data_IF_410357657445
#
_entry.id   IF_410357657445
#
_cell.length_a   1.000
_cell.length_b   1.000
_cell.length_c   1.000
_cell.angle_alpha   90.00
_cell.angle_beta   90.00
_cell.angle_gamma   90.00
#
_symmetry.space_group_name_H-M   'P 1'
#
loop_
_entity.id
_entity.type
_entity.pdbx_description
1 polymer ?
#
# COMPACT_ATOMS: atom_id res chain seq x y z
N UNK A 1 2.78 -12.96 -6.75
CA UNK A 1 2.29 -12.23 -6.37
C UNK A 1 3.83 -11.53 -6.14
N UNK A 2 4.51 -10.40 -6.68
CA UNK A 2 5.44 -10.11 -6.32
C UNK A 2 5.84 -8.66 -5.80
N UNK A 3 6.41 -8.24 -4.84
CA UNK A 3 6.91 -6.98 -4.36
C UNK A 3 7.90 -6.32 -5.34
N UNK A 4 7.91 -5.74 -5.89
CA UNK A 4 9.58 -4.99 -6.52
C UNK A 4 10.22 -3.65 -5.53
N UNK A 5 11.16 -3.94 -5.31
CA UNK A 5 11.94 -2.49 -4.88
C UNK A 5 11.76 -1.53 -5.81
N UNK A 6 10.98 -0.15 -5.48
CA UNK A 6 11.01 0.73 -5.83
C UNK A 6 12.13 1.94 -5.24
N UNK A 7 13.11 1.78 -4.14
CA UNK A 7 13.96 2.78 -3.41
C UNK A 7 14.68 3.09 -4.14
N UNK A 8 15.22 4.28 -4.38
CA UNK A 8 16.36 5.15 -4.87
C UNK A 8 17.45 5.36 -3.90
N UNK A 9 18.39 4.60 -4.00
CA UNK A 9 19.80 4.35 -3.62
C UNK A 9 20.71 5.46 -3.64
N UNK A 10 20.67 6.73 -3.59
CA UNK A 10 21.57 7.80 -4.21
C UNK A 10 22.74 8.11 -3.66
N UNK A 11 22.45 7.90 -2.18
CA UNK A 11 23.27 8.21 -1.29
C UNK A 11 23.27 7.52 0.05
N UNK A 12 22.82 5.84 0.00
CA UNK A 12 22.50 4.79 0.74
C UNK A 12 23.73 3.76 0.61
N UNK A 13 24.53 3.76 2.14
CA UNK A 13 25.77 2.87 1.81
C UNK A 13 25.04 1.76 2.06
N UNK A 14 24.21 1.72 2.97
CA UNK A 14 23.51 0.22 3.79
C UNK A 14 22.60 -0.15 2.80
N UNK A 15 22.04 0.46 1.75
CA UNK A 15 21.07 0.12 0.44
C UNK A 15 20.12 -0.79 1.22
N UNK A 16 19.35 -0.19 1.65
CA UNK A 16 17.97 -0.71 2.73
C UNK A 16 16.93 -0.01 2.44
N UNK A 17 15.90 -1.41 1.50
CA UNK A 17 15.09 -0.89 0.84
C UNK A 17 13.82 0.22 1.79
N UNK A 18 13.35 1.11 1.04
CA UNK A 18 12.42 2.07 1.50
C UNK A 18 11.18 2.50 1.13
N UNK A 19 11.21 1.16 -0.01
CA UNK A 19 10.20 1.45 -0.62
C UNK A 19 10.18 0.72 -1.80
N UNK A 20 8.88 -0.20 -1.62
CA UNK A 20 8.10 -1.48 -2.27
C UNK A 20 6.83 -1.31 -2.95
N UNK A 21 6.37 -1.85 -4.17
CA UNK A 21 5.49 -1.56 -4.94
C UNK A 21 4.71 -3.54 -5.19
N UNK A 22 3.92 -3.45 -5.26
CA UNK A 22 3.08 -4.86 -5.63
C UNK A 22 2.40 -4.28 -6.50
N UNK A 23 2.21 -4.82 -7.48
CA UNK A 23 0.75 -4.58 -8.70
C UNK A 23 -0.17 -5.97 -9.15
N UNK A 24 -1.43 -5.51 -9.03
CA UNK A 24 -2.50 -6.25 -8.97
C UNK A 24 -2.93 -6.57 -9.63
N UNK A 25 -3.05 -7.02 -11.21
CA UNK A 25 -3.21 -6.38 -12.14
C UNK A 25 -3.58 -4.64 -12.44
N UNK A 26 -4.42 -4.13 -12.43
CA UNK A 26 -4.46 -2.63 -12.58
C UNK A 26 -4.69 -2.33 -11.38
N UNK A 27 -4.19 -2.42 -9.98
CA UNK A 27 -4.39 -2.09 -8.86
C UNK A 27 -2.84 -2.16 -8.39
N UNK A 28 -2.63 -0.60 -7.97
CA UNK A 28 -1.08 -0.53 -7.12
C UNK A 28 -1.51 -0.39 -5.74
N UNK A 29 -0.43 -1.42 -4.88
CA UNK A 29 -0.28 -1.05 -3.94
C UNK A 29 1.16 -1.22 -3.67
N UNK A 30 1.44 0.40 -2.63
CA UNK A 30 2.79 0.33 -2.28
C UNK A 30 2.91 0.51 -1.11
N UNK A 31 4.32 0.30 -0.34
CA UNK A 31 4.45 0.52 0.73
C UNK A 31 5.98 1.59 0.84
N UNK A 32 6.30 2.31 1.61
CA UNK A 32 7.68 3.38 1.82
C UNK A 32 7.51 3.90 3.54
N UNK A 33 8.85 3.92 3.50
CA UNK A 33 9.16 4.47 5.21
C UNK A 33 8.74 6.17 4.67
N UNK A 34 7.85 6.53 6.19
CA UNK A 34 8.38 7.97 6.38
C UNK A 34 9.59 8.51 6.19
N UNK A 35 9.72 9.74 5.47
CA UNK A 35 10.94 10.23 5.58
C UNK A 35 11.23 11.26 7.03
N UNK A 36 10.21 11.60 7.28
CA UNK A 36 9.76 12.86 8.64
C UNK A 36 9.72 11.86 9.91
N UNK A 37 8.99 10.67 9.99
CA UNK A 37 8.97 10.18 11.18
C UNK A 37 10.15 8.89 11.12
N UNK A 38 10.43 8.75 12.14
CA UNK A 38 11.68 7.34 12.28
C UNK A 38 11.57 6.35 12.42
N UNK A 39 13.17 5.50 11.66
CA UNK A 39 13.23 4.53 11.37
C UNK A 39 12.38 3.26 11.74
N UNK A 40 11.22 2.99 10.70
CA UNK A 40 10.25 1.49 11.61
C UNK A 40 8.95 2.13 11.05
N UNK A 41 8.77 3.41 10.18
CA UNK A 41 7.12 3.99 10.34
C UNK A 41 7.08 3.40 9.08
N UNK A 42 6.52 2.20 8.31
CA UNK A 42 5.80 2.13 7.25
C UNK A 42 4.46 2.82 6.90
N UNK A 43 4.27 3.55 5.63
CA UNK A 43 3.05 3.46 4.86
C UNK A 43 2.85 3.04 3.97
N UNK A 44 1.25 2.91 3.98
CA UNK A 44 0.50 2.51 2.70
C UNK A 44 -0.31 3.35 1.92
N UNK A 45 -0.31 3.51 -0.11
CA UNK A 45 -0.52 4.05 -0.56
C UNK A 45 -0.56 3.37 -1.92
N UNK A 46 -2.11 3.69 -2.47
CA UNK A 46 -2.38 3.50 -4.05
C UNK A 46 -2.83 4.28 -4.54
N UNK A 47 -2.72 4.28 -5.68
CA UNK A 47 -3.57 5.12 -6.85
C UNK A 47 -4.42 5.16 -7.05
N UNK A 48 -5.32 3.91 -7.54
CA UNK A 48 -6.36 3.05 -7.84
C UNK A 48 -7.31 3.01 -6.90
N UNK A 49 -6.94 2.94 -5.33
CA UNK A 49 -7.38 2.66 -4.62
C UNK A 49 -7.62 3.68 -3.36
N UNK A 50 -6.95 5.02 -4.15
CA UNK A 50 -7.56 6.49 -3.21
C UNK A 50 -7.00 6.11 -2.36
N UNK A 51 -5.75 5.95 -1.43
CA UNK A 51 -5.36 5.63 0.05
C UNK A 51 -4.22 6.33 -0.11
N UNK A 52 -4.18 7.55 0.42
CA UNK A 52 -3.54 8.72 0.75
C UNK A 52 -2.57 8.38 2.17
N UNK A 53 -1.48 7.81 1.96
CA UNK A 53 -0.33 7.74 3.08
C UNK A 53 -0.90 7.10 4.47
N UNK A 54 -1.13 6.18 4.52
CA UNK A 54 -2.15 5.78 5.68
C UNK A 54 -0.64 5.06 6.03
N UNK A 55 -0.92 5.52 7.55
CA UNK A 55 0.36 4.88 8.83
C UNK A 55 -0.19 3.50 8.59
N UNK A 56 0.80 2.53 8.62
CA UNK A 56 0.91 0.85 9.26
C UNK A 56 1.45 0.87 10.37
N UNK A 57 1.23 -0.02 11.34
CA UNK A 57 1.14 -0.65 12.67
C UNK A 57 2.30 -1.25 12.79
N UNK A 58 2.44 -2.19 11.63
CA UNK A 58 3.88 -3.08 12.04
C UNK A 58 5.06 -2.26 11.20
N UNK A 59 5.68 -2.32 11.90
CA UNK A 59 7.59 -2.04 11.53
C UNK A 59 8.15 -3.05 10.77
N UNK A 60 7.90 -4.08 11.01
CA UNK A 60 8.82 -5.29 10.26
C UNK A 60 8.13 -5.15 8.72
N UNK A 61 8.51 -5.50 7.78
CA UNK A 61 8.72 -5.13 6.55
C UNK A 61 7.78 -6.32 5.72
N UNK A 62 8.02 -7.41 6.17
CA UNK A 62 6.85 -8.49 5.82
C UNK A 62 5.14 -7.99 6.62
N UNK A 63 5.58 -7.98 7.59
CA UNK A 63 4.20 -7.84 8.36
C UNK A 63 3.46 -6.57 7.85
N UNK A 64 4.54 -5.43 7.19
CA UNK A 64 4.11 -4.31 6.83
C UNK A 64 3.09 -4.80 5.06
N UNK A 65 3.74 -5.37 4.54
CA UNK A 65 2.92 -5.82 3.41
C UNK A 65 2.16 -6.69 3.16
N UNK A 66 1.87 -7.09 4.92
CA UNK A 66 0.33 -8.07 4.60
C UNK A 66 -0.45 -7.07 5.15
N UNK A 67 -0.40 -6.16 5.95
CA UNK A 67 -0.88 -5.02 6.40
C UNK A 67 -1.52 -4.26 5.12
N UNK A 68 -0.54 -3.87 4.48
CA UNK A 68 -0.94 -3.11 3.19
C UNK A 68 -1.91 -3.87 2.33
N UNK A 69 -2.04 -5.57 1.83
CA UNK A 69 -2.65 -6.08 1.16
C UNK A 69 -4.03 -5.95 1.99
N UNK A 70 -4.09 -6.29 3.36
CA UNK A 70 -5.32 -6.57 4.17
C UNK A 70 -6.11 -5.30 3.85
N UNK A 71 -5.19 -4.33 4.34
CA UNK A 71 -6.27 -2.60 3.95
C UNK A 71 -6.41 -2.39 2.28
N UNK A 72 -5.75 -3.05 1.51
CA UNK A 72 -6.08 -2.96 -0.12
C UNK A 72 -7.32 -3.49 -0.57
N UNK A 73 -7.22 -5.31 0.19
CA UNK A 73 -8.43 -5.71 0.15
C UNK A 73 -9.52 -5.30 0.67
N UNK A 74 -10.20 -4.95 1.98
CA UNK A 74 -11.15 -4.26 2.33
C UNK A 74 -11.57 -3.09 2.03
N UNK A 75 -10.66 -2.23 1.37
CA UNK A 75 -11.08 -1.16 0.41
C UNK A 75 -11.72 -1.54 -1.06
N UNK A 76 -11.30 -2.53 -1.43
CA UNK A 76 -11.68 -3.28 -2.74
C UNK A 76 -13.02 -3.50 -2.42
N UNK A 77 -13.16 -4.31 -1.23
CA UNK A 77 -14.71 -4.86 -1.10
C UNK A 77 -15.78 -3.66 -0.67
N UNK A 78 -15.13 -2.95 -0.25
CA UNK A 78 -16.16 -1.19 0.62
C UNK A 78 -16.52 -1.08 -1.07
N UNK A 79 -15.77 -0.49 -1.76
CA UNK A 79 -15.94 0.07 -3.40
C UNK A 79 -16.96 -0.98 -3.80
N UNK A 80 -16.67 -2.19 -3.96
CA UNK A 80 -17.85 -3.49 -4.55
C UNK A 80 -19.08 -3.27 -4.03
N UNK A 81 -19.16 -3.23 -2.58
CA UNK A 81 -20.49 -3.21 -2.19
C UNK A 81 -20.79 -1.69 -2.55
N UNK A 82 -20.64 -0.66 -2.53
CA UNK A 82 -20.66 0.55 -2.65
C UNK A 82 -21.43 0.58 -4.38
N UNK A 83 -20.71 -0.18 -5.21
CA UNK A 83 -21.00 -0.10 -6.44
C UNK A 83 -22.30 -0.99 -6.64
N UNK A 84 -22.61 -2.30 -5.94
CA UNK A 84 -23.69 -3.14 -5.93
C UNK A 84 -24.93 -2.67 -5.50
N UNK A 85 -24.83 -1.53 -4.76
CA UNK A 85 -26.01 -0.61 -3.89
C UNK A 85 -26.23 0.42 -5.15
N UNK A 86 -25.18 1.08 -6.06
CA UNK A 86 -26.00 1.51 -7.11
C UNK A 86 -26.57 0.80 -7.82
N UNK A 87 -25.97 -0.28 -8.41
CA UNK A 87 -26.63 -1.10 -9.24
C UNK A 87 -28.16 -1.76 -9.67
N UNK A 88 -28.13 -1.60 -7.64
CA UNK A 88 -30.31 -1.61 -7.54
C UNK A 88 -30.57 -0.74 -7.29
N UNK A 89 -30.26 0.27 -7.12
CA UNK A 89 -30.93 1.73 -7.37
C UNK A 89 -31.27 2.05 -8.89
N UNK A 90 -30.61 1.59 -9.63
CA UNK A 90 -30.78 2.33 -11.10
C UNK A 90 -31.53 1.13 -11.98
N UNK A 91 -31.74 0.03 -11.28
CA UNK A 91 -33.19 -1.24 -12.07
C UNK A 91 -34.49 -0.30 -11.42
#
# INVERSE_FOLDING_TARGET
MEWKDKSSYRDDKERIPCHWVVQLDNVDVSIHRHIHYGKGNWLTSSRYLQIEKKVLKNKDVEAAKNEALTIAKEKIIKKLNELEAALKVMK
#
